data_IF_975802606803
#
_entry.id   IF_975802606803
#
_cell.length_a   1.000
_cell.length_b   1.000
_cell.length_c   1.000
_cell.angle_alpha   90.00
_cell.angle_beta   90.00
_cell.angle_gamma   90.00
#
_symmetry.space_group_name_H-M   'P 1'
#
loop_
_entity.id
_entity.type
_entity.pdbx_description
1 polymer ?
#
# COMPACT_ATOMS: atom_id res chain seq x y z
N UNK A 1 -31.55 19.03 7.75
CA UNK A 1 -31.22 18.02 6.58
C UNK A 1 -30.44 16.66 7.27
N UNK A 2 -30.93 15.33 7.89
CA UNK A 2 -29.63 14.21 8.05
C UNK A 2 -29.84 14.45 7.08
N UNK A 3 -27.92 14.38 6.75
CA UNK A 3 -27.76 13.41 5.65
C UNK A 3 -27.82 11.80 6.19
N UNK A 4 -28.42 10.96 5.29
CA UNK A 4 -28.88 9.18 5.19
C UNK A 4 -27.58 8.96 5.52
N UNK A 5 -26.90 8.29 6.31
CA UNK A 5 -26.05 7.69 6.54
C UNK A 5 -26.41 6.51 6.38
N UNK A 6 -25.91 6.11 4.69
CA UNK A 6 -25.87 4.75 3.98
C UNK A 6 -25.08 3.98 4.37
N UNK A 7 -25.13 3.23 4.92
CA UNK A 7 -24.45 1.98 5.44
C UNK A 7 -23.74 1.58 4.36
N UNK A 8 -22.49 1.70 4.50
CA UNK A 8 -21.87 0.98 2.99
C UNK A 8 -22.03 -0.81 2.95
N UNK A 9 -23.31 -1.03 2.22
CA UNK A 9 -23.36 -2.46 2.22
C UNK A 9 -22.22 -3.10 1.76
N UNK A 10 -21.50 -4.55 1.81
CA UNK A 10 -20.30 -5.24 0.62
C UNK A 10 -21.04 -5.16 -0.31
N UNK A 11 -22.16 -5.48 -0.90
CA UNK A 11 -22.94 -5.34 -1.96
C UNK A 11 -22.72 -4.24 -3.09
N UNK A 12 -22.37 -2.97 -2.56
CA UNK A 12 -22.31 -1.34 -2.97
C UNK A 12 -21.45 -1.30 -4.09
N UNK A 13 -19.97 -2.55 -4.05
CA UNK A 13 -19.07 -2.57 -4.58
C UNK A 13 -19.59 -3.02 -6.07
N UNK A 14 -20.80 -3.70 -6.04
CA UNK A 14 -20.92 -3.97 -7.48
C UNK A 14 -21.99 -3.03 -8.16
N UNK A 15 -22.26 -1.97 -7.58
CA UNK A 15 -22.29 -0.68 -8.13
C UNK A 15 -21.38 0.11 -9.06
N UNK A 16 -21.93 0.59 -10.22
CA UNK A 16 -20.57 1.44 -10.77
C UNK A 16 -20.70 3.22 -10.33
N UNK A 17 -21.72 3.17 -9.60
CA UNK A 17 -22.22 4.52 -9.00
C UNK A 17 -20.86 4.78 -8.14
N UNK A 18 -20.84 3.36 -7.18
CA UNK A 18 -20.02 3.15 -6.26
C UNK A 18 -18.55 4.05 -5.90
N UNK A 19 -18.05 2.99 -7.60
CA UNK A 19 -16.73 3.59 -7.94
C UNK A 19 -16.14 4.79 -8.18
N UNK A 20 -17.35 5.76 -9.09
CA UNK A 20 -17.39 7.21 -9.27
C UNK A 20 -17.61 8.20 -7.99
N UNK A 21 -18.39 7.49 -7.48
CA UNK A 21 -18.62 8.28 -6.10
C UNK A 21 -17.25 8.37 -4.81
N UNK A 22 -16.03 7.39 -4.64
CA UNK A 22 -15.29 6.85 -4.18
C UNK A 22 -14.12 8.07 -4.83
N UNK A 23 -14.29 8.01 -6.14
CA UNK A 23 -13.46 8.94 -6.70
C UNK A 23 -13.33 10.70 -6.47
N UNK A 24 -14.56 10.55 -5.81
CA UNK A 24 -15.01 12.26 -5.83
C UNK A 24 -14.04 12.44 -4.18
N UNK A 25 -13.99 13.84 -4.12
CA UNK A 25 -13.81 14.34 -2.96
C UNK A 25 -12.08 14.38 -2.87
N UNK A 26 -11.19 13.81 -3.83
CA UNK A 26 -9.89 13.57 -3.25
C UNK A 26 -9.18 15.23 -3.27
N UNK A 27 -8.05 15.21 -2.74
CA UNK A 27 -7.13 16.52 -2.87
C UNK A 27 -6.62 16.56 -4.18
N UNK A 28 -6.60 18.36 -4.72
CA UNK A 28 -6.39 18.37 -6.03
C UNK A 28 -4.57 18.02 -6.38
N UNK A 29 -3.73 17.91 -5.42
CA UNK A 29 -2.64 16.89 -5.73
C UNK A 29 -2.83 15.58 -5.68
N UNK A 30 -3.36 15.04 -5.18
CA UNK A 30 -3.79 13.56 -5.21
C UNK A 30 -4.82 13.06 -6.76
N UNK A 31 -5.63 14.27 -7.51
CA UNK A 31 -5.93 13.84 -8.89
C UNK A 31 -4.37 14.37 -9.50
N UNK A 32 -3.76 15.31 -9.59
CA UNK A 32 -3.05 15.01 -10.70
C UNK A 32 -1.90 14.18 -10.45
N UNK A 33 -1.17 13.84 -9.50
CA UNK A 33 -0.85 12.76 -8.86
C UNK A 33 -1.03 11.26 -9.36
N UNK A 34 -2.26 11.11 -9.56
CA UNK A 34 -2.86 10.14 -10.23
C UNK A 34 -2.53 10.05 -11.48
N UNK A 35 -3.04 11.29 -12.10
CA UNK A 35 -3.08 11.08 -14.00
C UNK A 35 -1.95 10.75 -14.07
N UNK A 36 -0.67 12.26 -13.70
CA UNK A 36 0.68 12.06 -14.16
C UNK A 36 1.55 10.18 -13.32
N UNK A 37 0.90 9.65 -12.77
CA UNK A 37 1.24 8.28 -12.24
C UNK A 37 0.95 7.59 -13.32
N UNK A 38 -1.00 7.43 -13.48
CA UNK A 38 -1.11 6.73 -14.48
C UNK A 38 -0.23 6.44 -15.75
N UNK A 39 -0.09 7.39 -16.27
CA UNK A 39 0.50 8.20 -17.36
C UNK A 39 2.08 7.76 -17.49
N UNK A 40 2.95 7.92 -16.73
CA UNK A 40 4.28 7.29 -16.48
C UNK A 40 4.35 5.86 -16.88
N UNK A 41 3.08 5.00 -15.61
CA UNK A 41 3.22 3.31 -16.03
C UNK A 41 2.75 3.07 -16.78
N UNK A 42 1.81 3.29 -17.63
CA UNK A 42 1.37 2.97 -19.49
C UNK A 42 2.22 3.78 -20.38
N UNK A 43 3.23 4.49 -20.25
CA UNK A 43 4.20 4.80 -21.09
C UNK A 43 5.51 4.30 -20.76
N UNK A 44 5.65 3.76 -20.04
CA UNK A 44 6.92 3.32 -19.43
C UNK A 44 6.49 1.32 -19.98
N UNK A 45 5.26 1.24 -20.02
CA UNK A 45 4.86 -0.08 -19.94
C UNK A 45 4.76 -0.49 -21.69
N UNK A 46 4.43 0.26 -22.34
CA UNK A 46 4.02 0.52 -23.80
C UNK A 46 5.56 0.90 -24.57
N UNK A 47 6.25 0.96 -24.11
CA UNK A 47 7.98 1.98 -24.68
C UNK A 47 8.38 0.42 -24.59
N UNK A 48 8.15 -0.60 -23.79
CA UNK A 48 8.98 -1.85 -23.81
C UNK A 48 8.41 -3.04 -24.26
N UNK A 49 9.31 -4.26 -24.21
CA UNK A 49 8.63 -5.44 -24.50
C UNK A 49 7.34 -5.93 -23.90
N UNK A 50 6.16 -5.82 -24.87
CA UNK A 50 4.68 -6.19 -24.11
C UNK A 50 4.32 -7.91 -23.84
N UNK A 51 4.41 -8.72 -22.76
CA UNK A 51 4.08 -9.74 -22.89
C UNK A 51 3.28 -9.95 -21.50
N UNK A 52 2.82 -11.20 -21.37
CA UNK A 52 1.55 -10.98 -19.86
C UNK A 52 2.47 -10.81 -19.10
N UNK A 53 3.45 -11.10 -18.53
CA UNK A 53 4.29 -10.56 -17.17
C UNK A 53 3.90 -9.25 -17.72
N UNK A 54 4.11 -8.57 -18.52
CA UNK A 54 4.39 -7.12 -18.12
C UNK A 54 2.89 -6.14 -18.52
N UNK A 55 2.23 -6.94 -18.93
CA UNK A 55 0.63 -6.44 -18.77
C UNK A 55 0.10 -6.78 -17.92
N UNK A 56 0.31 -8.14 -16.53
CA UNK A 56 0.23 -8.13 -15.49
C UNK A 56 0.71 -7.40 -14.07
N UNK A 57 2.29 -6.96 -14.38
CA UNK A 57 2.86 -5.62 -13.76
C UNK A 57 2.21 -4.12 -13.97
N UNK A 58 1.64 -3.93 -15.24
CA UNK A 58 1.13 -2.63 -15.43
C UNK A 58 -0.02 -2.82 -14.84
N UNK A 59 -1.15 -3.87 -14.35
CA UNK A 59 -2.56 -3.61 -13.92
C UNK A 59 -2.26 -3.59 -12.66
N UNK A 60 -1.06 -4.37 -11.93
CA UNK A 60 -0.72 -4.30 -10.59
C UNK A 60 -0.35 -2.63 -10.18
N UNK A 61 0.31 -2.25 -10.95
CA UNK A 61 0.62 -0.69 -10.91
C UNK A 61 -0.11 0.08 -10.61
N UNK A 62 -0.90 0.05 -12.20
CA UNK A 62 -2.02 0.94 -11.56
C UNK A 62 -2.66 1.03 -11.35
N UNK A 63 -3.53 -0.78 -10.60
CA UNK A 63 -4.76 -0.65 -9.79
C UNK A 63 -3.64 -0.17 -7.72
N UNK A 64 -2.52 -0.55 -7.82
CA UNK A 64 -1.95 -0.77 -6.73
C UNK A 64 -1.63 1.23 -5.92
N UNK A 65 -1.42 1.65 -7.39
CA UNK A 65 -1.31 3.50 -6.84
C UNK A 65 -2.74 3.82 -7.10
N UNK A 66 -3.43 3.62 -7.61
CA UNK A 66 -4.80 4.08 -7.54
C UNK A 66 -4.95 3.46 -5.80
N UNK A 67 -4.98 2.29 -5.39
CA UNK A 67 -5.54 1.95 -3.71
C UNK A 67 -4.71 2.93 -2.80
N UNK A 68 -3.13 3.31 -3.27
CA UNK A 68 -2.26 3.99 -2.21
C UNK A 68 -3.22 5.62 -2.31
N UNK A 69 -3.28 6.25 -3.20
CA UNK A 69 -3.98 7.24 -3.17
C UNK A 69 -5.73 7.25 -2.63
N UNK A 70 -6.22 6.03 -2.83
CA UNK A 70 -7.48 5.85 -2.18
C UNK A 70 -7.41 5.75 -0.51
N UNK A 71 -6.12 5.36 -0.21
CA UNK A 71 -6.01 5.30 1.23
C UNK A 71 -5.45 6.90 2.12
N UNK A 72 -4.80 7.28 1.11
CA UNK A 72 -4.11 8.74 1.58
C UNK A 72 -5.96 9.73 1.57
N UNK A 73 -6.63 9.64 0.73
CA UNK A 73 -7.89 10.14 1.00
C UNK A 73 -9.14 9.26 1.56
N UNK A 74 -8.78 8.37 2.25
CA UNK A 74 -9.63 7.94 3.25
C UNK A 74 -11.01 7.41 2.66
N UNK A 75 -10.63 6.72 1.38
CA UNK A 75 -11.94 6.13 0.68
C UNK A 75 -11.93 4.68 0.57
N UNK A 76 -12.91 4.03 0.62
CA UNK A 76 -12.76 2.28 0.62
C UNK A 76 -12.69 1.54 -0.25
N UNK A 77 -12.72 2.89 -1.48
CA UNK A 77 -11.99 2.14 -3.01
C UNK A 77 -10.82 1.35 -2.97
N UNK A 78 -10.32 1.48 -1.97
CA UNK A 78 -8.56 0.73 -1.48
C UNK A 78 -8.89 -0.14 -1.20
N UNK A 79 -9.81 -1.14 -0.85
CA UNK A 79 -10.56 -2.65 -0.52
C UNK A 79 -10.64 -3.18 -1.90
N UNK A 80 -10.89 -2.38 -2.51
CA UNK A 80 -11.14 -3.46 -4.39
C UNK A 80 -10.27 -3.66 -4.58
N UNK A 81 -9.17 -1.98 -4.94
CA UNK A 81 -8.70 -1.61 -5.94
C UNK A 81 -7.10 -2.49 -5.04
N UNK A 82 -6.73 -2.36 -3.99
CA UNK A 82 -5.55 -3.47 -3.49
C UNK A 82 -5.93 -4.88 -3.70
N UNK A 83 -7.21 -5.67 -3.01
CA UNK A 83 -7.44 -7.10 -3.29
C UNK A 83 -6.96 -7.19 -4.18
N UNK A 84 -7.35 -6.56 -5.99
CA UNK A 84 -7.17 -7.19 -7.26
C UNK A 84 -5.71 -6.61 -7.31
N UNK A 85 -5.25 -5.74 -7.21
CA UNK A 85 -3.67 -5.10 -7.47
C UNK A 85 -2.61 -6.47 -6.47
N UNK A 86 -2.88 -6.42 -5.23
CA UNK A 86 -2.06 -7.81 -4.56
C UNK A 86 -2.90 -9.09 -5.65
N UNK A 87 -3.46 -9.41 -5.98
CA UNK A 87 -3.73 -10.91 -6.24
C UNK A 87 -2.89 -10.63 -7.75
N UNK A 88 -2.75 -10.09 -8.45
CA UNK A 88 -2.00 -9.51 -9.89
C UNK A 88 -0.56 -9.91 -9.48
N UNK A 89 -0.10 -9.30 -8.18
CA UNK A 89 1.23 -8.73 -7.53
C UNK A 89 1.51 -9.75 -7.18
N UNK A 90 1.07 -10.50 -6.92
CA UNK A 90 1.63 -11.91 -6.01
C UNK A 90 1.88 -13.11 -7.29
N UNK A 91 1.43 -12.74 -8.89
CA UNK A 91 2.02 -13.20 -10.00
C UNK A 91 3.37 -12.89 -10.52
N UNK A 92 3.45 -11.90 -10.12
CA UNK A 92 5.17 -10.62 -10.81
C UNK A 92 5.95 -10.80 -9.67
N UNK A 93 5.70 -10.93 -8.32
CA UNK A 93 6.82 -11.27 -7.57
C UNK A 93 7.16 -12.45 -7.40
N UNK A 94 6.40 -13.88 -7.73
CA UNK A 94 6.58 -15.26 -8.03
C UNK A 94 7.59 -14.58 -9.23
N UNK A 95 6.89 -14.73 -10.05
CA UNK A 95 7.92 -14.37 -11.59
C UNK A 95 9.76 -13.64 -11.16
N UNK A 96 9.35 -12.74 -10.57
CA UNK A 96 10.24 -11.74 -10.08
C UNK A 96 11.38 -12.84 -9.18
N UNK A 97 11.13 -13.81 -8.47
CA UNK A 97 11.70 -14.72 -7.52
C UNK A 97 12.09 -13.81 -6.17
N UNK A 98 10.67 -12.85 -5.49
CA UNK A 98 10.64 -11.77 -4.58
C UNK A 98 9.68 -12.17 -3.74
N UNK A 99 10.03 -13.29 -2.62
CA UNK A 99 9.25 -14.55 -2.15
C UNK A 99 8.37 -13.72 -0.92
N UNK A 100 9.24 -12.74 -0.18
CA UNK A 100 8.62 -12.33 1.13
C UNK A 100 7.61 -10.95 0.48
N UNK A 101 7.85 -10.33 -0.96
CA UNK A 101 6.75 -9.27 -1.50
C UNK A 101 5.37 -10.33 -1.44
N UNK A 102 5.03 -11.32 -1.89
CA UNK A 102 4.10 -12.63 -1.83
C UNK A 102 3.27 -12.26 -0.53
N UNK A 103 4.41 -12.82 0.77
CA UNK A 103 3.97 -12.99 1.73
C UNK A 103 3.44 -11.41 2.08
N UNK A 104 4.20 -10.37 1.86
CA UNK A 104 3.39 -8.98 2.09
C UNK A 104 2.28 -8.48 1.39
N UNK A 105 2.02 -9.36 0.14
CA UNK A 105 0.40 -9.07 -0.48
C UNK A 105 -0.41 -9.51 0.21
N UNK A 106 0.02 -11.00 0.89
CA UNK A 106 -0.96 -11.80 1.26
C UNK A 106 -1.18 -10.96 3.28
N UNK A 107 -0.60 -10.48 3.95
CA UNK A 107 -0.58 -9.47 4.52
C UNK A 107 -1.89 -7.98 4.40
N UNK A 108 -1.18 -7.77 3.35
CA UNK A 108 -2.20 -6.72 2.82
C UNK A 108 -3.45 -7.18 2.35
N UNK A 109 -3.76 -8.28 1.87
CA UNK A 109 -5.45 -8.38 1.53
C UNK A 109 -6.06 -8.85 3.16
N UNK A 110 -5.40 -9.19 4.05
CA UNK A 110 -5.70 -9.48 5.58
C UNK A 110 -5.93 -8.72 6.49
N UNK A 111 -5.09 -7.65 6.35
CA UNK A 111 -4.76 -6.15 7.30
C UNK A 111 -5.78 -5.54 6.61
N UNK A 112 -5.32 -4.85 5.48
CA UNK A 112 -6.05 -3.46 4.66
C UNK A 112 -7.40 -3.96 4.01
N UNK A 113 -7.02 -5.15 2.64
CA UNK A 113 -8.07 -4.87 1.53
C UNK A 113 -9.30 -5.77 2.68
N UNK A 114 -9.25 -6.61 3.25
CA UNK A 114 -10.47 -7.06 3.67
C UNK A 114 -11.33 -6.66 4.82
N UNK A 115 -10.67 -6.01 5.82
CA UNK A 115 -11.10 -5.18 6.91
C UNK A 115 -12.23 -4.03 6.21
N UNK A 116 -11.77 -3.32 5.30
CA UNK A 116 -12.25 -2.52 4.05
C UNK A 116 -13.43 -3.03 3.73
N UNK A 117 -13.74 -3.64 3.17
CA UNK A 117 -14.77 -4.74 2.60
C UNK A 117 -15.41 -5.22 3.07
N UNK A 118 -15.31 -5.93 4.48
CA UNK A 118 -16.15 -7.07 5.09
C UNK A 118 -16.69 -6.52 6.42
N UNK A 119 -15.79 -5.19 7.18
CA UNK A 119 -15.92 -4.61 8.08
C UNK A 119 -16.33 -2.84 7.77
N UNK A 120 -17.97 -2.33 7.39
CA UNK A 120 -18.26 -1.24 7.01
C UNK A 120 -17.85 -0.29 8.38
N UNK A 121 -17.81 -0.45 9.60
CA UNK A 121 -17.71 -0.17 10.53
C UNK A 121 -16.33 0.21 11.00
N UNK A 122 -15.31 -1.07 9.90
CA UNK A 122 -13.99 0.06 10.31
C UNK A 122 -13.86 1.10 9.18
N UNK A 123 -14.16 0.36 7.96
CA UNK A 123 -14.16 1.81 7.05
C UNK A 123 -15.06 3.50 7.23
N UNK A 124 -15.81 3.27 7.84
CA UNK A 124 -16.53 4.20 8.35
C UNK A 124 -15.74 5.40 9.47
N UNK A 125 -15.48 6.48 8.76
CA UNK A 125 -15.03 7.87 9.71
C UNK A 125 -13.58 7.37 9.94
N UNK A 126 -12.55 7.29 9.06
CA UNK A 126 -11.02 6.72 9.45
C UNK A 126 -10.55 7.77 9.34
N UNK A 127 -11.17 8.84 9.23
CA UNK A 127 -10.06 10.38 8.93
C UNK A 127 -10.65 10.84 10.42
N UNK A 128 -11.62 10.31 11.06
CA UNK A 128 -11.65 11.22 12.25
C UNK A 128 -11.01 9.95 13.58
N UNK A 129 -10.89 9.09 13.06
CA UNK A 129 -10.40 7.91 14.32
C UNK A 129 -9.05 7.73 14.13
N UNK A 130 -7.80 8.46 13.45
CA UNK A 130 -6.48 8.60 12.82
C UNK A 130 -6.26 9.27 14.58
N UNK A 131 -4.69 8.68 15.12
CA UNK A 131 -4.10 8.66 16.31
C UNK A 131 -2.76 8.60 16.18
N UNK A 132 -2.17 9.13 17.50
CA UNK A 132 -0.50 9.04 17.12
C UNK A 132 -0.21 7.58 18.66
N UNK A 133 1.14 7.45 18.21
CA UNK A 133 1.66 6.47 18.79
C UNK A 133 1.74 6.57 20.78
N UNK A 134 1.73 8.41 20.80
CA UNK A 134 2.26 8.80 21.77
C UNK A 134 1.01 9.42 22.63
N UNK A 135 -0.33 8.93 22.00
CA UNK A 135 -1.27 9.52 22.61
C UNK A 135 -1.85 8.76 23.53
N UNK A 136 -2.68 9.31 24.79
CA UNK A 136 -3.26 8.36 25.94
C UNK A 136 -1.89 7.67 26.77
N UNK A 137 -0.98 8.72 26.86
CA UNK A 137 0.53 8.09 27.84
C UNK A 137 0.73 7.08 27.55
N UNK A 138 0.82 6.03 26.29
CA UNK A 138 0.81 4.84 26.16
C UNK A 138 2.22 5.10 24.84
N UNK A 139 2.75 5.79 24.82
CA UNK A 139 3.61 5.75 23.93
C UNK A 139 4.88 5.41 23.95
N UNK A 140 5.36 5.28 24.93
CA UNK A 140 6.88 4.00 25.17
C UNK A 140 6.42 2.90 24.30
N UNK A 141 5.31 2.14 25.28
CA UNK A 141 5.11 1.08 25.05
C UNK A 141 4.29 0.65 23.85
N UNK A 142 4.04 1.31 22.93
CA UNK A 142 3.35 1.39 21.81
C UNK A 142 4.32 1.50 20.85
N UNK A 143 5.72 1.90 21.02
CA UNK A 143 6.62 1.90 20.65
C UNK A 143 7.61 0.41 20.51
N UNK A 144 8.06 0.52 21.58
CA UNK A 144 8.54 -0.98 22.21
C UNK A 144 7.52 -2.08 21.09
N UNK A 145 6.12 -2.48 21.50
CA UNK A 145 5.75 -3.44 21.21
C UNK A 145 5.61 -3.18 19.20
N UNK A 146 5.83 -2.31 18.48
CA UNK A 146 6.27 -2.00 17.21
C UNK A 146 7.35 -2.16 16.98
N UNK A 147 8.24 -2.12 17.81
CA UNK A 147 10.12 -2.75 17.19
C UNK A 147 10.01 -4.14 17.47
N UNK A 148 9.78 -4.75 19.03
CA UNK A 148 9.39 -6.07 18.58
C UNK A 148 8.90 -6.87 17.83
N UNK A 149 7.66 -6.33 17.80
CA UNK A 149 7.05 -6.68 16.50
C UNK A 149 7.60 -6.62 14.95
N UNK A 150 8.80 -5.66 14.87
CA UNK A 150 9.69 -5.30 13.35
C UNK A 150 10.77 -6.11 13.77
N UNK A 151 11.09 -6.50 14.65
CA UNK A 151 12.36 -7.29 15.25
C UNK A 151 11.80 -8.84 14.88
N UNK A 152 11.18 -8.98 15.38
CA UNK A 152 10.19 -10.57 15.16
C UNK A 152 9.88 -10.75 13.54
N UNK A 153 9.26 -10.06 13.12
CA UNK A 153 9.15 -10.31 11.28
C UNK A 153 10.29 -10.45 10.86
N UNK A 154 11.26 -9.51 10.88
CA UNK A 154 12.23 -9.54 10.57
C UNK A 154 13.07 -10.94 10.74
N UNK A 155 12.99 -11.46 11.73
CA UNK A 155 14.21 -12.82 11.59
C UNK A 155 13.13 -13.81 11.28
N UNK A 156 11.95 -13.57 11.31
CA UNK A 156 11.22 -14.80 10.68
C UNK A 156 11.19 -14.73 8.66
N UNK A 157 11.18 -14.10 8.44
CA UNK A 157 11.34 -13.68 6.85
C UNK A 157 12.90 -13.53 6.55
N UNK A 158 13.49 -13.01 7.22
CA UNK A 158 14.71 -13.64 6.45
C UNK A 158 15.72 -15.08 7.05
N UNK A 159 14.99 -15.69 7.55
CA UNK A 159 14.94 -16.75 7.76
C UNK A 159 14.35 -17.93 7.02
N UNK A 160 13.17 -17.67 6.30
CA UNK A 160 12.16 -18.15 5.44
C UNK A 160 12.92 -18.00 3.82
N UNK A 161 13.47 -16.50 3.71
CA UNK A 161 14.20 -16.28 2.23
C UNK A 161 15.82 -17.33 2.31
N UNK A 162 16.26 -17.31 3.17
CA UNK A 162 17.53 -18.42 3.24
C UNK A 162 17.57 -19.25 3.33
N UNK A 163 16.74 -20.05 3.96
CA UNK A 163 16.21 -21.57 4.41
C UNK A 163 15.18 -22.24 3.41
N UNK A 164 13.86 -21.63 2.85
CA UNK A 164 12.91 -21.75 2.60
C UNK A 164 12.83 -21.77 0.83
N UNK A 165 13.16 -20.44 0.68
CA UNK A 165 12.85 -19.73 -0.44
C UNK A 165 14.06 -19.52 -1.16
N UNK A 166 15.70 -19.67 -0.31
CA UNK A 166 16.90 -19.23 -1.19
C UNK A 166 16.58 -18.01 -2.16
N UNK A 167 16.08 -17.09 -1.47
CA UNK A 167 15.59 -15.86 -2.52
C UNK A 167 16.86 -15.34 -2.79
N UNK A 168 17.11 -14.79 -4.55
CA UNK A 168 18.72 -14.13 -4.60
C UNK A 168 18.92 -13.06 -3.94
N UNK A 169 18.01 -12.09 -3.19
CA UNK A 169 17.76 -11.19 -2.38
C UNK A 169 17.90 -10.93 -1.08
N UNK A 170 17.92 -11.68 -0.66
CA UNK A 170 17.08 -12.19 0.72
C UNK A 170 17.07 -11.24 1.61
N UNK A 171 18.50 -9.87 2.35
CA UNK A 171 18.46 -9.22 3.07
C UNK A 171 17.01 -7.90 2.87
N UNK A 172 17.35 -7.55 1.32
CA UNK A 172 16.01 -6.21 0.41
C UNK A 172 14.79 -6.43 0.42
N UNK A 173 14.70 -7.72 0.53
CA UNK A 173 13.44 -8.63 0.13
C UNK A 173 12.83 -8.96 1.80
N UNK A 174 13.49 -9.51 2.60
CA UNK A 174 12.78 -9.27 4.20
C UNK A 174 12.67 -8.04 5.03
N UNK A 175 13.50 -7.02 4.42
CA UNK A 175 13.93 -5.70 5.07
C UNK A 175 12.29 -4.81 4.51
N UNK A 176 12.30 -4.95 2.88
CA UNK A 176 11.04 -4.28 2.32
C UNK A 176 9.43 -4.87 2.98
N UNK A 177 9.51 -6.11 2.93
CA UNK A 177 8.54 -6.89 3.58
C UNK A 177 8.58 -6.51 5.12
N UNK A 178 9.16 -6.10 5.81
CA UNK A 178 8.80 -6.53 7.48
C UNK A 178 8.44 -4.50 7.67
N UNK A 179 9.21 -3.88 7.08
CA UNK A 179 8.81 -2.81 7.16
C UNK A 179 7.17 -2.47 6.85
N UNK A 180 6.49 -3.11 5.41
CA UNK A 180 5.73 -2.88 4.89
C UNK A 180 4.43 -3.74 5.31
N UNK A 181 4.63 -4.84 6.47
CA UNK A 181 4.06 -5.75 7.28
C UNK A 181 3.97 -4.99 8.56
N UNK A 182 4.65 -4.65 8.96
CA UNK A 182 5.04 -2.82 10.33
C UNK A 182 4.25 -2.11 9.98
N UNK A 183 4.07 -1.35 9.16
CA UNK A 183 3.42 -0.33 8.30
C UNK A 183 1.40 -0.66 8.35
N UNK A 184 1.30 -1.69 7.70
CA UNK A 184 0.21 -2.50 7.61
C UNK A 184 -0.39 -2.72 8.85
N UNK A 185 -0.23 -3.05 9.73
CA UNK A 185 -0.38 -3.50 10.81
C UNK A 185 -0.88 -2.01 11.93
N UNK A 186 0.08 -0.71 11.68
CA UNK A 186 -0.34 0.55 12.46
C UNK A 186 -1.24 1.24 11.55
N UNK A 187 -1.32 0.95 10.04
CA UNK A 187 -2.57 1.56 9.92
C UNK A 187 -3.66 1.25 9.96
N UNK A 188 -3.68 -0.26 10.01
CA UNK A 188 -4.93 -1.27 10.49
C UNK A 188 -5.64 -0.99 12.05
N UNK A 189 -4.24 -0.82 12.87
CA UNK A 189 -4.57 0.44 14.45
C UNK A 189 -5.19 1.83 14.25
N UNK A 190 -4.76 2.69 12.88
CA UNK A 190 -5.17 3.83 12.84
C UNK A 190 -3.72 4.56 13.40
N UNK A 191 -2.71 4.16 13.65
CA UNK A 191 -1.85 5.21 13.91
C UNK A 191 -0.96 6.17 12.78
N UNK A 192 -0.80 7.22 12.24
CA UNK A 192 -0.32 8.24 11.51
C UNK A 192 1.12 7.75 11.58
N UNK A 193 1.68 7.30 12.09
CA UNK A 193 3.11 6.92 11.81
C UNK A 193 3.31 5.70 11.37
N UNK A 194 2.25 4.85 10.59
CA UNK A 194 2.22 3.97 9.51
C UNK A 194 3.24 4.60 8.62
N UNK A 195 2.72 6.29 8.16
CA UNK A 195 3.69 6.52 7.10
C UNK A 195 5.06 6.63 7.18
N UNK A 196 5.53 6.87 8.01
CA UNK A 196 6.97 7.03 8.32
C UNK A 196 7.32 5.57 7.78
N UNK A 197 6.23 3.94 8.19
CA UNK A 197 6.74 2.65 7.76
C UNK A 197 6.22 2.68 6.28
N UNK A 198 5.48 3.23 5.84
CA UNK A 198 5.40 3.50 4.16
C UNK A 198 5.92 4.21 3.60
N UNK A 199 6.90 5.29 3.90
CA UNK A 199 7.81 6.05 3.64
C UNK A 199 9.03 5.28 3.15
N UNK A 200 9.62 4.74 4.26
CA UNK A 200 10.74 3.81 4.64
C UNK A 200 10.55 2.09 3.42
N UNK A 201 9.68 1.38 3.66
CA UNK A 201 8.76 0.70 2.92
C UNK A 201 8.96 0.71 0.96
N UNK A 202 8.79 2.31 0.63
CA UNK A 202 8.77 2.96 -0.65
C UNK A 202 10.32 2.90 -0.82
N UNK A 203 11.50 3.30 -0.01
CA UNK A 203 12.68 3.34 -0.55
C UNK A 203 13.07 2.38 -0.28
N UNK A 204 12.77 0.67 0.36
CA UNK A 204 13.11 -0.01 0.31
C UNK A 204 12.73 -0.83 -1.19
N UNK A 205 11.35 -1.03 -1.26
CA UNK A 205 11.04 -1.29 -2.66
C UNK A 205 11.47 -0.63 -3.68
N UNK A 206 12.24 0.95 -4.02
CA UNK A 206 12.83 1.36 -4.87
C UNK A 206 14.11 0.50 -5.24
N UNK A 207 14.57 0.14 -3.81
CA UNK A 207 15.90 -0.34 -4.15
C UNK A 207 15.61 -1.86 -4.49
N UNK A 208 14.84 -2.69 -3.93
CA UNK A 208 14.30 -3.74 -4.21
C UNK A 208 13.92 -4.19 -5.68
N UNK A 209 13.38 -3.19 -6.18
CA UNK A 209 13.04 -3.21 -7.72
C UNK A 209 13.98 -3.01 -8.92
N UNK A 210 14.62 -2.01 -8.51
CA UNK A 210 15.81 -1.73 -8.92
C UNK A 210 16.92 -2.68 -9.10
N UNK A 211 17.47 -3.03 -8.05
CA UNK A 211 17.98 -4.21 -7.93
C UNK A 211 17.33 -5.68 -9.11
N UNK A 212 16.23 -5.51 -8.76
CA UNK A 212 15.48 -7.09 -9.33
C UNK A 212 15.53 -6.83 -11.19
N UNK A 213 15.46 -5.32 -11.32
CA UNK A 213 15.11 -4.94 -13.20
C UNK A 213 16.36 -4.81 -13.69
N UNK A 214 17.62 -5.05 -12.82
CA UNK A 214 19.07 -4.16 -13.11
C UNK A 214 19.60 -5.95 -13.52
N UNK A 215 18.98 -6.83 -12.63
CA UNK A 215 19.44 -8.59 -12.47
C UNK A 215 18.55 -9.03 -13.80
N UNK A 216 17.75 -8.30 -14.66
CA UNK A 216 16.53 -9.16 -15.46
C UNK A 216 15.53 -9.58 -15.22
N UNK A 217 15.54 -10.01 -13.74
CA UNK A 217 14.02 -10.44 -13.24
C UNK A 217 12.63 -9.82 -13.45
N UNK A 218 12.65 -8.57 -13.69
CA UNK A 218 11.83 -7.82 -14.00
C UNK A 218 11.78 -6.74 -14.90
N UNK A 219 10.73 -5.93 -15.44
CA UNK A 219 10.82 -4.79 -15.77
C UNK A 219 10.83 -3.36 -15.19
N UNK A 220 11.80 -2.39 -15.32
CA UNK A 220 11.23 -1.46 -14.65
C UNK A 220 10.42 -0.31 -14.08
N UNK A 221 9.17 -1.17 -14.25
CA UNK A 221 7.96 -0.65 -14.54
C UNK A 221 7.67 -0.56 -12.86
N UNK A 222 7.45 -1.36 -11.87
CA UNK A 222 7.34 -1.50 -10.79
C UNK A 222 8.32 -0.53 -9.83
N UNK A 223 9.87 -0.56 -9.93
CA UNK A 223 10.72 0.15 -9.49
C UNK A 223 10.59 1.95 -9.95
N UNK A 224 9.65 2.55 -10.65
CA UNK A 224 9.04 3.38 -10.97
C UNK A 224 7.86 4.02 -10.19
N UNK A 225 7.29 2.47 -10.18
CA UNK A 225 5.67 2.66 -9.13
C UNK A 225 6.10 2.93 -7.80
N UNK A 226 7.00 2.23 -7.41
CA UNK A 226 7.29 2.94 -5.71
C UNK A 226 8.01 3.91 -5.46
N UNK A 227 8.10 4.51 -6.69
CA UNK A 227 9.21 6.07 -6.69
C UNK A 227 7.56 6.88 -6.71
N UNK A 228 6.43 7.14 -7.30
CA UNK A 228 5.38 7.19 -7.24
C UNK A 228 4.21 7.45 -6.10
N UNK A 229 4.49 5.98 -5.88
CA UNK A 229 4.02 5.81 -3.96
C UNK A 229 4.63 6.83 -2.88
N UNK A 230 6.31 7.23 -3.10
CA UNK A 230 7.22 8.16 -2.01
C UNK A 230 6.48 9.46 -2.35
N UNK A 231 6.02 10.19 -3.56
CA UNK A 231 5.44 11.02 -4.17
C UNK A 231 3.91 11.05 -3.41
N UNK A 232 3.19 9.48 -2.90
CA UNK A 232 1.67 9.72 -2.63
C UNK A 232 2.18 10.22 -1.15
N UNK A 233 3.00 9.70 -0.34
CA UNK A 233 3.55 9.89 0.91
C UNK A 233 3.82 11.05 1.44
N UNK A 234 4.51 11.79 0.52
CA UNK A 234 4.47 13.45 0.75
C UNK A 234 2.95 14.04 0.62
N UNK A 235 2.27 13.48 -0.38
CA UNK A 235 1.23 14.39 -0.19
C UNK A 235 0.24 14.19 1.68
N UNK A 236 0.10 13.44 1.64
CA UNK A 236 -0.12 12.45 3.16
C UNK A 236 0.98 13.59 4.32
N UNK A 237 1.75 13.64 3.85
CA UNK A 237 2.58 14.85 5.10
C UNK A 237 2.54 15.99 4.93
N UNK A 238 2.17 16.86 3.31
CA UNK A 238 2.26 17.81 3.55
C UNK A 238 0.99 18.84 3.18
N UNK A 239 -0.29 18.02 2.70
CA UNK A 239 -1.31 18.37 2.30
C UNK A 239 -2.48 18.53 3.18
N UNK A 240 -2.39 19.50 3.99
CA UNK A 240 -3.91 19.80 4.94
C UNK A 240 -5.15 19.34 4.55
N UNK A 241 -5.48 18.75 3.18
CA UNK A 241 -6.71 18.26 3.16
C UNK A 241 -6.82 16.77 3.39
N UNK A 242 -5.56 16.33 4.17
CA UNK A 242 -5.36 15.02 4.68
C UNK A 242 -5.53 14.69 5.85
N UNK A 243 -5.89 14.02 6.20
CA UNK A 243 -5.91 13.82 7.97
C UNK A 243 -5.26 13.53 8.64
N UNK A 244 -4.24 11.60 8.16
CA UNK A 244 -3.41 11.39 8.87
C UNK A 244 -2.40 12.01 9.77
N UNK A 245 -2.04 13.29 8.96
CA UNK A 245 -1.17 14.21 9.93
C UNK A 245 -1.96 15.64 10.26
N UNK A 246 -3.19 15.95 10.01
CA UNK A 246 -3.73 16.95 10.24
C UNK A 246 -5.23 16.66 10.73
N UNK A 247 -5.31 15.49 11.41
CA UNK A 247 -6.62 15.58 11.94
C UNK A 247 -7.60 16.39 13.50
N UNK A 248 -6.16 16.59 13.78
CA UNK A 248 -6.33 17.71 15.10
C UNK A 248 -6.44 19.09 14.80
N UNK A 249 -7.57 19.53 13.87
CA UNK A 249 -7.69 21.20 13.34
C UNK A 249 -8.95 21.15 13.60
#
# INVERSE_FOLDING_TARGET
MEKENKNIAWYSIFEPKWYVDQMKGWSTRSYMLLLAGLGIIFGMTVAGPINGITVLTLLAGMLGFTCTLSITNAKPLNGVLGLVSALIYIVVAIHAKNFNDVLLQAVYILTLDLPVLLMPSWAKDVDKRVRFLHENGKGLRNWLLTIVFFCVVLAVLYYSDTHWFISPRPWTDSIAATIGITGSLLTTLRFSESYYCWTLQGIMSVILWGITAAQGDANAVLFVTYILYLSNDMIAFFDKNISWFHHNK
#
